data_IF_629156706909
#
_entry.id   IF_629156706909
#
_cell.length_a   1.000
_cell.length_b   1.000
_cell.length_c   1.000
_cell.angle_alpha   90.00
_cell.angle_beta   90.00
_cell.angle_gamma   90.00
#
_symmetry.space_group_name_H-M   'P 1'
#
loop_
_entity.id
_entity.type
_entity.pdbx_description
1 polymer ?
#
# COMPACT_ATOMS: atom_id res chain seq x y z
N UNK A 1 -9.61 -34.94 -10.23
CA UNK A 1 -9.68 -33.46 -8.87
C UNK A 1 -10.57 -32.85 -9.48
N UNK A 2 -11.85 -32.11 -8.53
CA UNK A 2 -12.71 -31.37 -8.52
C UNK A 2 -11.99 -29.97 -8.75
N UNK A 3 -12.10 -29.36 -9.47
CA UNK A 3 -11.81 -27.79 -9.25
C UNK A 3 -12.19 -26.50 -8.15
N UNK A 4 -12.93 -27.01 -7.67
CA UNK A 4 -13.65 -26.65 -6.38
C UNK A 4 -13.07 -26.78 -5.46
N UNK A 5 -12.40 -27.78 -5.08
CA UNK A 5 -11.65 -28.10 -3.85
C UNK A 5 -10.06 -27.61 -3.81
N UNK A 6 -9.59 -27.59 -5.38
CA UNK A 6 -8.48 -26.90 -5.52
C UNK A 6 -8.82 -25.04 -4.95
N UNK A 7 -9.76 -25.16 -6.01
CA UNK A 7 -9.70 -23.02 -5.46
C UNK A 7 -9.75 -23.10 -4.44
N UNK A 8 -10.60 -23.75 -3.54
CA UNK A 8 -9.84 -23.67 -1.61
C UNK A 8 -9.42 -23.62 -1.32
N UNK A 9 -8.56 -24.74 -1.62
CA UNK A 9 -7.30 -24.94 -0.67
C UNK A 9 -6.51 -23.71 -1.70
N UNK A 10 -5.88 -23.39 -2.41
CA UNK A 10 -5.23 -22.06 -2.96
C UNK A 10 -5.67 -20.66 -2.71
N UNK A 11 -6.98 -20.58 -2.29
CA UNK A 11 -7.40 -19.30 -2.15
C UNK A 11 -7.05 -19.65 0.09
N UNK A 12 -7.88 -20.29 0.86
CA UNK A 12 -7.65 -20.54 2.07
C UNK A 12 -6.45 -20.87 2.66
N UNK A 13 -5.52 -21.68 1.89
CA UNK A 13 -4.12 -21.90 2.56
C UNK A 13 -3.26 -21.29 2.22
N UNK A 14 -3.24 -21.20 0.80
CA UNK A 14 -2.09 -20.24 0.06
C UNK A 14 -1.95 -19.03 -0.21
N UNK A 15 -3.45 -18.80 0.32
CA UNK A 15 -3.63 -16.74 0.19
C UNK A 15 -3.33 -16.28 -1.38
N UNK A 16 -3.50 -17.34 -1.78
CA UNK A 16 -3.35 -16.91 -3.34
C UNK A 16 -4.70 -16.04 -3.64
N UNK A 17 -4.77 -15.17 -4.66
CA UNK A 17 -5.62 -14.41 -5.86
C UNK A 17 -6.14 -15.10 -6.59
N UNK A 18 -7.93 -14.74 -6.85
CA UNK A 18 -8.90 -15.27 -7.79
C UNK A 18 -7.98 -15.33 -9.03
N UNK A 19 -7.12 -14.34 -9.42
CA UNK A 19 -6.52 -14.42 -10.97
C UNK A 19 -5.32 -15.24 -11.13
N UNK A 20 -4.45 -15.52 -9.77
CA UNK A 20 -3.53 -16.56 -9.93
C UNK A 20 -4.49 -18.00 -9.90
N UNK A 21 -5.08 -18.12 -8.69
CA UNK A 21 -5.80 -19.64 -9.00
C UNK A 21 -6.55 -19.81 -10.20
N UNK A 22 -7.09 -18.85 -11.46
CA UNK A 22 -7.70 -19.19 -12.55
C UNK A 22 -6.71 -19.14 -13.56
N UNK A 23 -4.89 -19.15 -13.28
CA UNK A 23 -3.62 -19.23 -14.19
C UNK A 23 -3.51 -20.59 -13.63
N UNK A 24 -3.58 -21.24 -12.85
CA UNK A 24 -2.91 -22.05 -12.09
C UNK A 24 -4.22 -23.55 -12.56
N UNK A 25 -5.27 -23.42 -12.35
CA UNK A 25 -6.51 -24.63 -12.35
C UNK A 25 -7.07 -24.26 -13.63
N UNK A 26 -6.67 -22.96 -14.92
CA UNK A 26 -6.77 -22.79 -15.90
C UNK A 26 -8.63 -22.79 -16.42
N UNK A 27 -9.52 -22.24 -14.86
CA UNK A 27 -11.10 -22.62 -14.51
C UNK A 27 -11.10 -20.58 -14.89
N UNK A 28 -12.09 -20.15 -15.32
CA UNK A 28 -12.23 -18.68 -15.71
C UNK A 28 -12.41 -17.91 -14.46
N UNK A 29 -11.96 -16.83 -14.09
CA UNK A 29 -11.97 -16.02 -12.93
C UNK A 29 -13.81 -15.69 -12.38
N UNK A 30 -14.48 -16.09 -13.38
CA UNK A 30 -15.70 -15.46 -12.80
C UNK A 30 -16.80 -16.87 -12.34
N UNK A 31 -16.40 -18.17 -13.25
CA UNK A 31 -16.61 -19.15 -12.37
C UNK A 31 -15.91 -19.28 -10.82
N UNK A 32 -14.39 -19.17 -11.21
CA UNK A 32 -13.80 -19.39 -9.71
C UNK A 32 -14.78 -18.14 -8.59
N UNK A 33 -14.86 -16.63 -8.67
CA UNK A 33 -15.23 -16.04 -7.93
C UNK A 33 -16.70 -16.47 -7.41
N UNK A 34 -17.84 -16.94 -8.85
CA UNK A 34 -19.02 -17.35 -8.12
C UNK A 34 -19.12 -18.54 -6.74
N UNK A 35 -18.11 -19.36 -7.20
CA UNK A 35 -17.89 -20.68 -6.36
C UNK A 35 -17.35 -20.02 -5.10
N UNK A 36 -16.55 -19.20 -5.00
CA UNK A 36 -16.00 -19.12 -3.89
C UNK A 36 -16.97 -18.03 -2.89
N UNK A 37 -17.90 -16.71 -3.92
CA UNK A 37 -18.59 -16.35 -3.27
C UNK A 37 -19.66 -17.42 -2.85
N UNK A 38 -19.94 -18.09 -3.01
CA UNK A 38 -21.18 -19.02 -2.73
C UNK A 38 -20.74 -19.89 -1.48
N UNK A 39 -19.40 -19.60 -0.43
CA UNK A 39 -19.06 -19.95 0.68
C UNK A 39 -19.19 -19.06 1.47
N UNK A 40 -19.97 -19.32 3.02
CA UNK A 40 -19.50 -18.52 4.01
C UNK A 40 -18.64 -17.88 4.21
N UNK A 41 -17.44 -18.88 4.86
CA UNK A 41 -15.98 -18.54 5.07
C UNK A 41 -15.32 -17.46 4.03
N UNK A 42 -16.20 -16.89 3.08
CA UNK A 42 -15.28 -16.57 2.36
C UNK A 42 -14.86 -14.95 2.20
N UNK A 43 -16.35 -14.28 2.54
CA UNK A 43 -16.58 -13.29 3.56
C UNK A 43 -15.37 -12.76 4.49
N UNK A 44 -15.45 -13.97 5.13
CA UNK A 44 -14.56 -13.60 6.39
C UNK A 44 -12.83 -13.75 6.38
N UNK A 45 -12.38 -14.46 5.35
CA UNK A 45 -11.40 -14.21 4.75
C UNK A 45 -10.88 -13.24 3.98
N UNK A 46 -11.72 -12.72 2.94
CA UNK A 46 -12.00 -11.19 2.62
C UNK A 46 -11.69 -9.62 3.50
N UNK A 47 -12.29 -10.10 4.75
CA UNK A 47 -12.23 -9.47 5.75
C UNK A 47 -10.73 -8.97 6.28
N UNK A 48 -10.28 -10.45 7.04
CA UNK A 48 -9.36 -10.83 7.10
C UNK A 48 -7.87 -9.94 6.52
N UNK A 49 -7.86 -10.39 4.97
CA UNK A 49 -7.04 -9.99 4.23
C UNK A 49 -7.29 -8.08 4.05
N UNK A 50 -8.33 -7.92 4.45
CA UNK A 50 -8.16 -6.42 3.97
C UNK A 50 -7.62 -5.58 5.43
N UNK A 51 -7.93 -6.19 6.74
CA UNK A 51 -7.10 -5.55 7.51
C UNK A 51 -5.60 -6.52 7.40
N UNK A 52 -4.82 -7.15 7.55
CA UNK A 52 -3.55 -7.59 7.28
C UNK A 52 -3.14 -6.59 6.31
N UNK A 53 -3.71 -6.90 5.46
CA UNK A 53 -3.16 -5.72 4.12
C UNK A 53 -3.07 -4.31 4.41
N UNK A 54 -4.00 -3.55 4.94
CA UNK A 54 -4.31 -2.42 5.72
C UNK A 54 -3.25 -2.48 6.88
N UNK A 55 -3.06 -3.16 7.62
CA UNK A 55 -1.63 -3.44 8.61
C UNK A 55 -0.11 -2.85 7.76
N UNK A 56 -0.09 -3.97 7.00
CA UNK A 56 1.34 -4.54 5.94
C UNK A 56 1.39 -3.21 5.25
N UNK A 57 0.23 -2.10 5.15
CA UNK A 57 0.37 -1.05 4.22
C UNK A 57 1.01 0.31 5.25
N UNK A 58 0.44 0.03 6.39
CA UNK A 58 0.55 0.91 7.18
C UNK A 58 2.32 0.98 7.88
N UNK A 59 2.46 -0.52 8.08
CA UNK A 59 4.44 -1.02 8.71
C UNK A 59 5.21 -0.29 7.29
N UNK A 60 4.72 -0.60 5.94
CA UNK A 60 5.53 -0.16 4.60
C UNK A 60 5.66 1.36 4.77
N UNK A 61 4.54 2.16 4.96
CA UNK A 61 4.43 3.45 4.93
C UNK A 61 5.68 3.77 6.32
N UNK A 62 5.47 3.49 7.44
CA UNK A 62 6.22 3.78 8.41
C UNK A 62 8.02 3.75 7.89
N UNK A 63 7.94 2.41 7.40
CA UNK A 63 9.56 1.97 7.26
C UNK A 63 10.14 2.48 6.18
N UNK A 64 9.70 3.13 5.11
CA UNK A 64 9.10 3.69 4.01
C UNK A 64 9.78 5.43 4.64
N UNK A 65 9.08 5.95 5.59
CA UNK A 65 9.45 7.36 6.37
C UNK A 65 10.52 7.29 7.04
N UNK A 66 10.71 6.56 8.03
CA UNK A 66 11.82 6.08 8.73
C UNK A 66 13.47 5.84 7.76
N UNK A 67 13.02 5.73 6.33
CA UNK A 67 14.18 5.62 5.66
C UNK A 67 14.52 7.19 4.69
N UNK A 68 13.25 7.43 4.39
CA UNK A 68 13.52 8.32 3.25
C UNK A 68 13.21 9.84 3.86
N UNK A 69 12.84 9.87 5.48
CA UNK A 69 12.73 11.14 6.55
C UNK A 69 13.79 11.26 6.84
N UNK A 70 14.56 10.84 7.32
CA UNK A 70 15.92 10.96 8.04
C UNK A 70 17.00 12.02 6.88
N UNK A 71 16.76 11.66 5.46
CA UNK A 71 17.12 12.46 4.88
C UNK A 71 16.79 13.57 4.25
N UNK A 72 15.23 13.93 4.51
CA UNK A 72 14.66 15.05 4.06
C UNK A 72 15.04 16.78 4.79
N UNK A 73 15.63 16.33 6.79
CA UNK A 73 16.30 17.12 7.02
C UNK A 73 17.59 17.28 7.26
N UNK A 74 18.06 16.12 6.73
CA UNK A 74 19.80 16.08 6.61
C UNK A 74 20.53 17.24 5.76
N UNK A 75 19.53 17.82 4.67
CA UNK A 75 20.10 18.66 3.75
C UNK A 75 19.86 20.08 4.11
N UNK A 76 18.54 20.03 5.18
CA UNK A 76 18.06 21.24 5.44
C UNK A 76 18.60 21.33 6.64
N UNK A 77 20.01 22.20 6.89
CA UNK A 77 20.27 22.72 7.86
C UNK A 77 19.88 23.90 8.31
N UNK A 78 20.16 24.09 9.97
CA UNK A 78 19.88 25.50 10.29
C UNK A 78 20.11 26.77 9.57
N UNK A 79 21.51 26.73 9.39
CA UNK A 79 21.96 27.60 8.33
C UNK A 79 21.56 27.98 7.37
N UNK A 80 20.51 26.76 6.42
CA UNK A 80 19.90 27.17 5.47
C UNK A 80 18.60 27.98 5.60
N UNK A 81 17.98 27.62 6.45
CA UNK A 81 16.49 28.04 6.35
C UNK A 81 16.75 29.48 7.06
N UNK A 82 18.25 30.11 7.85
CA UNK A 82 18.32 31.48 7.99
C UNK A 82 18.78 32.06 6.77
N UNK A 83 19.57 31.69 5.70
CA UNK A 83 19.60 32.15 4.50
C UNK A 83 18.84 33.07 3.67
N UNK A 84 17.73 31.61 3.48
CA UNK A 84 16.59 31.76 3.09
C UNK A 84 15.81 32.51 3.74
N UNK A 85 15.66 32.58 4.80
CA UNK A 85 14.93 33.55 5.63
C UNK A 85 15.34 35.26 5.36
N UNK A 86 17.14 35.47 5.43
CA UNK A 86 17.34 36.53 5.46
C UNK A 86 16.96 36.76 3.83
N UNK A 87 17.30 36.45 2.69
CA UNK A 87 17.11 36.50 1.06
C UNK A 87 15.67 37.03 1.07
N UNK A 88 14.58 36.54 1.39
CA UNK A 88 13.07 36.38 1.93
C UNK A 88 13.05 38.41 2.28
N UNK A 89 13.44 38.48 3.39
CA UNK A 89 13.40 39.26 4.35
C UNK A 89 14.34 40.85 3.20
N UNK A 90 15.29 40.48 2.72
CA UNK A 90 15.61 41.38 1.33
C UNK A 90 15.28 41.99 0.38
N UNK A 91 14.29 40.70 -0.11
CA UNK A 91 13.20 40.76 -1.23
C UNK A 91 12.03 41.75 -0.46
N UNK A 92 11.36 41.20 0.23
CA UNK A 92 10.32 42.02 0.83
C UNK A 92 10.43 43.38 1.43
N UNK A 93 11.65 43.76 1.52
CA UNK A 93 11.87 45.23 2.38
C UNK A 93 12.56 46.03 0.69
N UNK A 94 13.23 45.35 -0.10
CA UNK A 94 13.25 45.97 -1.20
C UNK A 94 12.10 46.33 -2.20
N UNK A 95 11.12 45.39 -2.00
CA UNK A 95 9.71 45.61 -2.76
C UNK A 95 8.88 46.68 -1.87
N UNK A 96 9.04 47.17 -0.73
CA UNK A 96 8.37 48.10 0.35
C UNK A 96 8.71 48.54 0.15
N UNK A 97 9.91 49.12 -0.02
CA UNK A 97 10.55 50.62 -0.40
C UNK A 97 10.89 50.95 -1.90
N UNK A 98 9.68 50.05 -2.89
CA UNK A 98 9.76 50.68 -4.50
C UNK A 98 8.39 51.29 -4.58
#
# INVERSE_FOLDING_TARGET
MNWREQAEALFFIDKKSIKEISVEIGVSRKSISKYLNSLTTYNDERNYRKIINQKKRKEYKRNWDSENRANRYSVIDKDTIKREHIMAVSILSREKYR
#
